data_IF_769863202486
#
_entry.id   IF_769863202486
#
_cell.length_a   1.000
_cell.length_b   1.000
_cell.length_c   1.000
_cell.angle_alpha   90.00
_cell.angle_beta   90.00
_cell.angle_gamma   90.00
#
_symmetry.space_group_name_H-M   'P 1'
#
loop_
_entity.id
_entity.type
_entity.pdbx_description
1 polymer ?
#
# COMPACT_ATOMS: atom_id res chain seq x y z
N UNK A 1 -5.98 81.73 35.93
CA UNK A 1 -6.93 82.03 36.83
C UNK A 1 -7.32 81.11 37.52
N UNK A 2 -7.43 80.75 39.02
CA UNK A 2 -7.40 80.09 39.83
C UNK A 2 -7.52 78.24 39.85
N UNK A 3 -7.23 77.43 40.41
CA UNK A 3 -6.99 76.23 41.37
C UNK A 3 -8.24 76.58 42.35
N UNK A 4 -8.64 75.57 43.33
CA UNK A 4 -7.95 74.17 43.84
C UNK A 4 -9.00 73.67 43.72
N UNK A 5 -8.16 71.78 44.26
CA UNK A 5 -8.22 71.12 45.60
C UNK A 5 -8.94 69.87 45.58
N UNK A 6 -8.73 68.82 45.59
CA UNK A 6 -7.99 68.33 47.05
C UNK A 6 -9.52 67.02 47.47
N UNK A 7 -9.64 66.15 47.91
CA UNK A 7 -9.35 65.38 48.82
C UNK A 7 -9.34 63.69 48.95
N UNK A 8 -8.54 62.94 48.92
CA UNK A 8 -8.67 62.08 50.23
C UNK A 8 -9.62 60.91 50.67
N UNK A 9 -9.10 60.14 50.47
CA UNK A 9 -9.64 59.30 51.30
C UNK A 9 -9.35 57.49 50.70
N UNK A 10 -8.34 57.27 51.48
CA UNK A 10 -7.79 56.01 52.61
C UNK A 10 -8.52 54.68 52.64
N UNK A 11 -8.31 54.08 52.51
CA UNK A 11 -9.05 52.30 52.64
C UNK A 11 -8.21 50.88 52.44
N UNK A 12 -7.13 50.88 53.48
CA UNK A 12 -6.32 50.44 53.28
C UNK A 12 -7.47 48.90 53.48
N UNK A 13 -7.10 47.68 52.65
CA UNK A 13 -7.47 46.55 52.78
C UNK A 13 -7.09 45.30 52.64
N UNK A 14 -5.78 44.63 53.45
CA UNK A 14 -4.92 43.87 53.18
C UNK A 14 -6.05 42.42 52.88
N UNK A 15 -6.46 40.96 52.17
CA UNK A 15 -6.66 40.38 51.99
C UNK A 15 -5.80 39.24 51.12
N UNK A 16 -4.52 38.94 52.33
CA UNK A 16 -4.14 37.77 51.29
C UNK A 16 -4.84 36.60 51.94
N UNK A 17 -4.72 36.19 50.80
CA UNK A 17 -5.82 34.76 50.29
C UNK A 17 -4.44 34.01 49.46
N UNK A 18 -3.91 33.14 50.07
CA UNK A 18 -3.15 32.01 49.99
C UNK A 18 -3.52 30.67 49.56
N UNK A 19 -3.88 31.24 48.17
CA UNK A 19 -4.70 29.32 47.57
C UNK A 19 -3.37 28.79 46.85
N UNK A 20 -3.48 27.31 47.55
CA UNK A 20 -2.43 26.77 47.40
C UNK A 20 -2.66 26.02 45.57
N UNK A 21 -1.50 26.36 44.93
CA UNK A 21 -1.51 25.80 43.62
C UNK A 21 -1.28 24.16 43.42
N UNK A 22 -2.60 23.72 43.49
CA UNK A 22 -2.12 22.38 42.83
C UNK A 22 -2.15 22.17 41.81
N UNK A 23 -0.30 21.68 41.67
CA UNK A 23 -0.06 21.25 40.00
C UNK A 23 -0.69 20.11 39.56
N UNK A 24 -1.54 20.46 38.84
CA UNK A 24 -2.54 19.81 37.83
C UNK A 24 -1.09 19.52 36.73
N UNK A 25 -0.33 18.37 37.04
CA UNK A 25 -0.12 17.88 35.67
C UNK A 25 -1.08 17.63 34.39
N UNK A 26 -0.87 18.48 33.45
CA UNK A 26 -1.54 18.21 32.36
C UNK A 26 -1.19 17.55 31.59
N UNK A 27 -1.63 16.06 31.97
CA UNK A 27 -0.94 15.18 30.58
C UNK A 27 -1.77 15.69 28.82
N UNK A 28 -0.72 15.94 28.01
CA UNK A 28 -0.52 16.19 27.29
C UNK A 28 -1.13 15.17 26.73
N UNK A 29 -2.31 14.70 26.28
CA UNK A 29 -2.47 13.85 25.47
C UNK A 29 -2.43 14.13 23.76
N UNK A 30 -0.83 13.52 23.49
CA UNK A 30 -0.94 13.44 22.25
C UNK A 30 -2.11 13.27 21.67
N UNK A 31 -2.83 13.72 20.78
CA UNK A 31 -3.47 13.13 19.81
C UNK A 31 -2.69 12.73 19.04
N UNK A 32 -2.50 11.20 18.60
CA UNK A 32 -2.24 10.48 17.27
C UNK A 32 -2.95 11.23 16.33
N UNK A 33 -2.91 12.08 15.60
CA UNK A 33 -3.41 12.17 14.26
C UNK A 33 -2.78 11.37 13.58
N UNK A 34 -3.11 9.96 13.35
CA UNK A 34 -2.56 9.44 12.09
C UNK A 34 -3.19 10.05 10.80
N UNK A 35 -2.23 11.11 10.19
CA UNK A 35 -2.27 11.23 8.74
C UNK A 35 -2.55 10.24 8.23
N UNK A 36 -3.56 9.91 7.97
CA UNK A 36 -3.79 8.99 6.55
C UNK A 36 -3.32 9.66 5.54
N UNK A 37 -2.05 9.26 5.01
CA UNK A 37 -1.24 9.52 3.55
C UNK A 37 -2.52 8.71 3.07
N UNK A 38 -3.73 9.39 2.03
CA UNK A 38 -3.76 8.84 0.94
C UNK A 38 -3.07 8.41 -0.34
N UNK A 39 -2.59 7.25 -0.16
CA UNK A 39 -2.10 6.23 -1.13
C UNK A 39 -2.65 6.30 -2.42
N UNK A 40 -2.60 7.11 -3.32
CA UNK A 40 -3.25 7.23 -4.80
C UNK A 40 -3.13 5.80 -5.16
N UNK A 41 -3.66 5.11 -5.37
CA UNK A 41 -4.00 3.62 -5.97
C UNK A 41 -3.97 4.01 -7.54
N UNK A 42 -3.08 3.53 -8.13
CA UNK A 42 -2.33 3.49 -9.65
C UNK A 42 -2.86 2.75 -10.18
N UNK A 43 -2.59 1.49 -9.72
CA UNK A 43 -2.85 0.02 -10.05
C UNK A 43 -4.27 -0.19 -10.77
N UNK A 44 -4.41 -0.53 -12.41
CA UNK A 44 -5.04 -0.87 -13.09
C UNK A 44 -5.30 -2.58 -13.43
N UNK A 45 -6.68 -2.82 -12.83
CA UNK A 45 -6.38 -4.25 -12.92
C UNK A 45 -7.76 -4.12 -14.37
N UNK A 46 -7.96 -5.74 -14.38
CA UNK A 46 -8.37 -6.29 -16.06
C UNK A 46 -8.10 -7.88 -16.16
N UNK A 47 -8.29 -8.23 -17.26
CA UNK A 47 -7.78 -9.12 -17.83
C UNK A 47 -7.16 -9.50 -18.95
N UNK A 48 -6.19 -10.15 -19.09
CA UNK A 48 -5.20 -10.05 -20.22
C UNK A 48 -5.79 -10.29 -21.20
N UNK A 49 -5.77 -9.71 -22.78
CA UNK A 49 -6.56 -9.86 -23.67
C UNK A 49 -5.69 -10.96 -24.62
N UNK A 50 -6.14 -11.39 -25.99
CA UNK A 50 -5.17 -12.17 -26.74
C UNK A 50 -4.28 -11.77 -27.84
N UNK A 51 -4.68 -10.32 -27.50
CA UNK A 51 -3.80 -9.39 -28.52
C UNK A 51 -2.38 -9.35 -27.23
N UNK A 52 -2.21 -9.53 -26.34
CA UNK A 52 -0.89 -10.30 -25.59
C UNK A 52 0.21 -10.62 -26.64
N UNK A 53 1.40 -9.88 -26.23
CA UNK A 53 2.61 -10.81 -27.26
C UNK A 53 4.02 -10.44 -26.10
N UNK A 54 4.83 -10.49 -27.03
CA UNK A 54 6.00 -10.76 -26.19
C UNK A 54 6.29 -9.66 -25.19
N UNK A 55 5.77 -8.20 -26.44
CA UNK A 55 6.34 -6.78 -25.99
C UNK A 55 5.30 -5.84 -25.75
N UNK A 56 4.41 -6.34 -25.39
CA UNK A 56 3.01 -6.00 -24.99
C UNK A 56 2.02 -6.56 -24.80
N UNK A 57 1.30 -6.06 -23.53
CA UNK A 57 0.22 -6.26 -23.19
C UNK A 57 -1.18 -5.79 -23.15
N UNK A 58 -1.98 -6.24 -23.73
CA UNK A 58 -3.44 -6.23 -24.18
C UNK A 58 -4.13 -6.54 -22.64
N UNK A 59 -4.64 -5.23 -22.05
CA UNK A 59 -5.78 -5.57 -20.58
C UNK A 59 -7.29 -5.04 -20.95
N UNK A 60 -7.82 -5.94 -20.82
CA UNK A 60 -9.78 -5.47 -20.83
C UNK A 60 -9.65 -5.28 -19.58
N UNK A 61 -9.75 -3.76 -18.83
CA UNK A 61 -10.03 -3.28 -17.85
C UNK A 61 -11.42 -3.87 -17.18
N UNK A 62 -11.68 -3.69 -15.84
CA UNK A 62 -12.72 -3.87 -15.57
C UNK A 62 -13.95 -2.71 -15.62
N UNK A 63 -13.46 -1.82 -15.97
CA UNK A 63 -13.97 -0.76 -16.64
C UNK A 63 -15.07 -0.94 -17.88
N UNK A 64 -14.07 -1.86 -18.63
CA UNK A 64 -14.61 -2.74 -20.05
C UNK A 64 -13.62 -1.40 -21.15
N UNK A 65 -12.47 -0.74 -21.05
CA UNK A 65 -11.51 -0.33 -21.82
C UNK A 65 -10.80 -1.21 -21.70
N UNK A 66 -10.23 -0.88 -23.53
CA UNK A 66 -9.11 -1.83 -23.66
C UNK A 66 -8.02 -0.91 -23.42
N UNK A 67 -7.01 -1.41 -23.29
CA UNK A 67 -5.22 -0.97 -22.84
C UNK A 67 -4.37 -1.52 -23.54
N UNK A 68 -3.47 -0.90 -24.05
CA UNK A 68 -2.17 -1.84 -24.34
C UNK A 68 -0.89 -0.82 -24.02
N UNK A 69 -0.30 -1.82 -23.02
CA UNK A 69 0.98 -1.49 -22.42
C UNK A 69 1.82 -2.25 -23.48
N UNK A 70 3.35 -1.31 -23.24
CA UNK A 70 4.92 -1.75 -23.83
C UNK A 70 5.09 -2.43 -22.93
N UNK A 71 5.96 -3.50 -22.63
CA UNK A 71 6.64 -4.24 -21.88
C UNK A 71 7.84 -3.95 -22.02
N UNK A 72 8.50 -3.00 -22.64
CA UNK A 72 10.07 -2.58 -23.06
C UNK A 72 10.07 -1.15 -22.56
N UNK A 73 10.27 -0.45 -21.48
CA UNK A 73 10.89 0.92 -21.43
C UNK A 73 12.15 1.15 -22.42
N UNK A 74 12.08 2.05 -23.06
CA UNK A 74 13.31 2.26 -23.76
C UNK A 74 13.79 3.63 -22.86
N UNK A 75 15.30 3.98 -22.72
CA UNK A 75 15.24 5.27 -21.56
C UNK A 75 16.03 6.23 -22.84
N UNK A 76 15.93 7.44 -22.49
CA UNK A 76 15.63 8.11 -23.57
C UNK A 76 17.28 9.10 -24.03
N UNK A 77 17.93 8.97 -23.01
CA UNK A 77 19.19 9.05 -23.00
C UNK A 77 20.59 8.11 -23.09
N UNK A 78 20.37 6.58 -22.40
CA UNK A 78 20.96 5.84 -22.76
C UNK A 78 20.92 4.92 -24.05
N UNK A 79 19.53 4.70 -24.38
CA UNK A 79 18.94 3.68 -25.75
C UNK A 79 19.21 2.45 -24.81
N UNK A 80 18.96 1.89 -23.49
CA UNK A 80 18.88 0.91 -22.59
C UNK A 80 17.41 0.17 -22.71
N UNK A 81 17.25 -0.43 -23.37
CA UNK A 81 15.44 -1.37 -23.17
C UNK A 81 15.88 -1.82 -21.65
N UNK A 82 15.06 -1.44 -20.93
CA UNK A 82 14.48 -2.25 -19.89
C UNK A 82 13.32 -3.00 -19.96
N UNK A 83 12.84 -4.07 -19.49
CA UNK A 83 11.82 -5.06 -19.07
C UNK A 83 11.12 -4.89 -18.06
N UNK A 84 9.82 -4.72 -18.27
CA UNK A 84 8.62 -4.64 -17.36
C UNK A 84 8.85 -5.82 -16.34
N UNK A 85 8.97 -5.77 -15.11
CA UNK A 85 8.59 -6.47 -14.10
C UNK A 85 7.34 -7.47 -14.24
N UNK A 86 7.37 -8.31 -14.52
CA UNK A 86 5.89 -9.44 -14.28
C UNK A 86 6.25 -10.49 -14.03
N UNK A 87 5.65 -10.40 -13.07
CA UNK A 87 5.14 -11.85 -12.51
C UNK A 87 4.26 -12.25 -12.71
N UNK A 88 3.80 -13.67 -12.58
CA UNK A 88 3.00 -14.91 -12.61
C UNK A 88 2.95 -15.08 -14.21
N UNK A 89 3.74 -14.82 -14.95
CA UNK A 89 3.35 -14.51 -16.29
C UNK A 89 2.29 -13.81 -17.33
N UNK A 90 2.10 -14.31 -18.11
CA UNK A 90 0.74 -13.25 -19.33
C UNK A 90 0.33 -14.80 -20.22
N UNK A 91 -0.92 -15.00 -19.72
CA UNK A 91 -1.98 -15.59 -20.41
C UNK A 91 -3.00 -15.13 -20.58
N UNK A 92 -3.99 -15.13 -21.93
CA UNK A 92 -4.78 -14.54 -22.36
C UNK A 92 -5.75 -15.29 -21.15
N UNK A 93 -6.50 -14.38 -20.88
CA UNK A 93 -8.16 -14.79 -19.73
C UNK A 93 -7.26 -14.88 -18.27
N UNK A 94 -6.15 -14.30 -18.09
CA UNK A 94 -6.15 -14.31 -16.26
C UNK A 94 -5.98 -12.55 -16.08
N UNK A 95 -6.24 -12.72 -14.86
CA UNK A 95 -6.63 -11.41 -14.17
C UNK A 95 -4.99 -10.51 -13.75
N UNK A 96 -4.78 -9.38 -14.52
CA UNK A 96 -3.74 -8.82 -14.01
C UNK A 96 -3.96 -7.74 -13.53
N UNK A 97 -3.01 -7.03 -12.08
CA UNK A 97 -2.66 -6.08 -11.66
C UNK A 97 -1.66 -5.39 -12.50
N UNK A 98 -1.63 -4.28 -13.14
CA UNK A 98 -1.08 -3.61 -13.84
C UNK A 98 -0.73 -1.96 -12.85
N UNK A 99 0.89 -1.81 -12.97
CA UNK A 99 0.82 -0.14 -12.79
C UNK A 99 2.18 -0.15 -13.82
N UNK A 100 1.92 1.25 -14.57
CA UNK A 100 2.48 1.91 -15.02
C UNK A 100 3.09 3.26 -15.63
N UNK A 101 3.37 3.65 -16.62
CA UNK A 101 3.35 5.22 -16.94
C UNK A 101 3.40 5.63 -18.15
N UNK A 102 2.47 6.72 -18.43
CA UNK A 102 2.23 6.98 -19.83
C UNK A 102 3.11 7.78 -20.35
N UNK A 103 3.77 7.85 -21.41
CA UNK A 103 4.92 8.58 -22.18
C UNK A 103 4.28 9.54 -23.12
N UNK A 104 5.08 10.54 -24.27
CA UNK A 104 4.53 10.91 -25.16
C UNK A 104 3.43 10.23 -25.96
N UNK A 105 4.22 8.46 -26.56
CA UNK A 105 3.29 7.88 -27.64
C UNK A 105 2.75 6.44 -27.13
N UNK A 106 2.89 6.03 -25.93
CA UNK A 106 2.31 5.27 -25.34
C UNK A 106 1.99 4.66 -23.74
N UNK A 107 1.68 3.87 -23.74
CA UNK A 107 1.43 3.06 -21.76
C UNK A 107 2.40 2.21 -22.16
N UNK A 108 3.67 2.25 -20.92
CA UNK A 108 4.53 1.54 -20.62
C UNK A 108 4.60 0.78 -19.25
N UNK A 109 4.31 -0.45 -18.85
CA UNK A 109 3.92 -1.22 -18.01
C UNK A 109 5.22 -1.44 -16.99
N UNK A 110 5.21 -0.47 -15.79
CA UNK A 110 6.40 -0.77 -15.26
C UNK A 110 6.61 -2.09 -14.26
N UNK A 111 5.63 -2.55 -13.93
CA UNK A 111 5.13 -4.12 -13.24
C UNK A 111 3.83 -4.10 -13.24
N UNK A 112 3.91 -5.71 -13.96
CA UNK A 112 2.67 -6.70 -13.95
C UNK A 112 2.70 -8.06 -13.15
N UNK A 113 1.67 -7.77 -12.41
CA UNK A 113 1.37 -9.24 -11.66
C UNK A 113 0.45 -9.79 -11.84
N UNK A 114 0.28 -10.98 -12.94
CA UNK A 114 -0.58 -11.57 -12.38
C UNK A 114 -1.77 -12.62 -11.37
N UNK A 115 -2.83 -11.92 -11.47
CA UNK A 115 -3.87 -12.08 -9.75
C UNK A 115 -3.52 -13.63 -10.04
N UNK A 116 -4.51 -14.14 -11.21
CA UNK A 116 -4.61 -15.68 -11.29
C UNK A 116 -3.76 -16.57 -10.60
N UNK A 117 -2.19 -16.47 -11.01
CA UNK A 117 -1.50 -17.20 -10.49
C UNK A 117 -0.97 -16.90 -8.80
N UNK A 118 -1.16 -15.59 -8.21
CA UNK A 118 -1.14 -15.26 -7.06
C UNK A 118 -1.93 -16.07 -6.06
N UNK A 119 -3.39 -16.50 -6.49
CA UNK A 119 -4.04 -16.79 -5.85
C UNK A 119 -3.95 -18.66 -5.96
N UNK A 120 -4.30 -19.00 -4.67
CA UNK A 120 -4.30 -20.36 -4.49
C UNK A 120 -3.59 -20.70 -2.89
N UNK A 121 -3.33 -22.09 -2.57
CA UNK A 121 -2.72 -22.19 -1.30
C UNK A 121 -1.02 -22.29 -1.33
N UNK A 122 -0.55 -21.62 -0.22
CA UNK A 122 0.94 -21.25 -0.39
C UNK A 122 1.25 -21.73 0.89
N UNK A 123 2.66 -22.20 1.27
CA UNK A 123 3.03 -22.99 2.47
C UNK A 123 4.34 -22.65 2.43
N UNK A 124 4.90 -22.13 3.47
CA UNK A 124 6.08 -22.73 4.25
C UNK A 124 6.48 -23.30 5.42
N UNK A 125 7.69 -22.91 6.47
CA UNK A 125 8.03 -23.73 7.64
C UNK A 125 7.18 -23.14 8.77
N UNK A 126 6.33 -21.39 8.53
CA UNK A 126 5.62 -21.17 9.49
C UNK A 126 4.49 -20.94 9.05
N UNK A 127 3.95 -20.60 7.70
CA UNK A 127 2.94 -19.89 7.33
C UNK A 127 2.27 -20.93 6.25
N UNK A 128 1.01 -20.93 6.60
CA UNK A 128 0.19 -21.57 5.41
C UNK A 128 -1.17 -20.86 5.45
N UNK A 129 -1.10 -20.39 4.08
CA UNK A 129 -2.48 -19.77 3.59
C UNK A 129 -2.82 -19.64 2.28
N UNK A 130 -4.07 -19.71 2.40
CA UNK A 130 -4.73 -19.83 0.69
C UNK A 130 -5.47 -17.95 0.40
N UNK A 131 -4.79 -17.82 -0.25
CA UNK A 131 -5.23 -16.09 -1.24
C UNK A 131 -6.40 -16.87 -2.06
N UNK A 132 -7.72 -16.19 -1.76
CA UNK A 132 -8.89 -16.64 -2.94
C UNK A 132 -9.02 -15.03 -3.36
N UNK A 133 -10.31 -15.33 -3.91
CA UNK A 133 -10.50 -14.09 -5.08
C UNK A 133 -11.20 -13.19 -3.86
N UNK A 134 -11.48 -11.89 -4.63
CA UNK A 134 -12.25 -10.96 -3.55
C UNK A 134 -11.57 -10.17 -2.46
N UNK A 135 -10.03 -10.68 -2.34
CA UNK A 135 -9.26 -9.92 -1.28
C UNK A 135 -9.32 -10.52 0.09
N UNK A 136 -9.88 -11.54 -0.13
CA UNK A 136 -9.54 -12.74 1.19
C UNK A 136 -8.74 -13.07 1.21
N UNK A 137 -7.81 -14.03 2.46
CA UNK A 137 -6.67 -14.82 2.95
C UNK A 137 -7.55 -15.42 3.98
N UNK A 138 -7.38 -17.11 3.76
CA UNK A 138 -7.06 -17.98 5.38
C UNK A 138 -5.92 -18.15 5.20
N UNK A 139 -5.87 -18.39 6.74
CA UNK A 139 -4.98 -19.24 7.34
C UNK A 139 -5.43 -20.52 7.58
N UNK A 140 -4.08 -21.66 7.02
CA UNK A 140 -4.69 -22.96 7.54
C UNK A 140 -3.87 -23.30 9.22
N UNK A 141 -3.35 -22.29 10.00
CA UNK A 141 -2.47 -22.48 11.10
C UNK A 141 -3.17 -22.65 12.08
N UNK A 142 -3.83 -22.93 12.96
CA UNK A 142 -5.12 -22.48 14.07
C UNK A 142 -4.46 -22.42 15.49
N UNK A 143 -3.60 -21.67 15.70
CA UNK A 143 -2.80 -20.98 16.36
C UNK A 143 -1.58 -20.04 16.18
N UNK A 144 -1.88 -19.31 15.24
CA UNK A 144 -1.26 -18.47 14.75
C UNK A 144 -1.89 -16.73 15.26
N UNK A 145 -1.19 -16.21 15.65
CA UNK A 145 -1.59 -15.12 16.63
C UNK A 145 -2.36 -13.94 15.54
N UNK A 146 -1.54 -13.72 15.16
CA UNK A 146 -1.41 -12.20 13.56
C UNK A 146 -1.99 -13.12 12.63
N UNK A 147 -3.13 -13.42 11.78
CA UNK A 147 -3.30 -14.41 10.90
C UNK A 147 -3.47 -13.47 9.39
N UNK A 148 -2.80 -13.61 8.48
CA UNK A 148 -3.65 -12.53 7.66
C UNK A 148 -4.78 -12.97 7.02
N UNK A 149 -5.61 -11.72 6.51
CA UNK A 149 -6.96 -11.97 6.63
C UNK A 149 -7.28 -11.23 5.11
N UNK A 150 -6.80 -10.36 4.86
CA UNK A 150 -6.83 -10.13 3.77
C UNK A 150 -5.60 -9.51 2.68
N UNK A 151 -6.08 -9.15 1.74
CA UNK A 151 -5.09 -9.06 0.65
C UNK A 151 -5.40 -8.01 -0.80
N UNK A 152 -4.48 -7.55 -1.21
CA UNK A 152 -4.86 -6.23 -2.45
C UNK A 152 -3.71 -6.33 -2.95
N UNK A 153 -3.71 -6.24 -3.74
CA UNK A 153 -2.28 -4.91 -5.06
C UNK A 153 -2.46 -3.65 -4.70
N UNK A 154 -1.65 -3.09 -4.54
CA UNK A 154 -1.49 -1.52 -4.42
C UNK A 154 -0.26 -1.30 -5.57
N UNK A 155 -0.45 -0.30 -6.06
CA UNK A 155 0.87 0.24 -6.50
C UNK A 155 2.17 -0.66 -7.10
N UNK A 156 1.86 -1.70 -7.51
CA UNK A 156 2.55 -2.93 -7.41
C UNK A 156 3.28 -4.01 -6.37
N UNK A 157 2.20 -3.65 -5.15
CA UNK A 157 2.85 -4.06 -3.98
C UNK A 157 1.95 -4.90 -3.59
N UNK A 158 1.88 -6.25 -2.47
CA UNK A 158 0.83 -7.20 -2.02
C UNK A 158 1.11 -6.89 -1.12
N UNK A 159 0.05 -6.09 -0.60
CA UNK A 159 -0.77 -6.09 1.13
C UNK A 159 -1.11 -7.02 1.53
N UNK A 160 -0.85 -7.49 2.89
CA UNK A 160 -1.45 -8.55 3.31
C UNK A 160 -1.67 -8.30 4.54
N UNK A 161 -2.99 -7.99 4.73
CA UNK A 161 -3.69 -6.87 5.93
C UNK A 161 -3.13 -5.72 5.98
N UNK A 162 -1.96 -5.31 6.85
CA UNK A 162 -1.17 -3.93 6.83
C UNK A 162 0.17 -3.91 6.12
N UNK A 163 0.53 -5.48 6.32
CA UNK A 163 1.77 -5.49 5.74
C UNK A 163 2.08 -5.40 4.30
N UNK A 164 3.01 -4.51 3.72
CA UNK A 164 3.12 -4.51 2.39
C UNK A 164 4.74 -5.08 1.81
N UNK A 165 4.07 -5.95 0.63
CA UNK A 165 5.34 -6.88 0.28
C UNK A 165 5.57 -6.66 -1.12
N UNK A 166 7.09 -6.50 -1.63
CA UNK A 166 7.43 -6.72 -2.99
C UNK A 166 7.14 -8.36 -3.17
N UNK A 167 6.94 -8.16 -4.37
CA UNK A 167 6.50 -9.95 -5.00
C UNK A 167 8.17 -9.98 -5.93
N UNK A 168 8.90 -10.32 -5.54
CA UNK A 168 10.13 -10.88 -6.13
C UNK A 168 10.21 -12.16 -7.17
N UNK A 169 9.51 -12.67 -6.65
CA UNK A 169 9.29 -14.12 -7.68
C UNK A 169 7.71 -15.00 -7.67
N UNK A 170 6.81 -14.69 -8.50
CA UNK A 170 5.77 -15.28 -8.42
C UNK A 170 5.60 -16.63 -10.00
N UNK A 171 5.79 -17.78 -9.53
CA UNK A 171 5.77 -19.14 -10.42
C UNK A 171 4.40 -19.91 -9.99
N UNK A 172 4.21 -20.98 -10.89
CA UNK A 172 3.61 -22.10 -10.99
C UNK A 172 3.75 -22.44 -9.71
N UNK A 173 4.71 -22.66 -8.85
CA UNK A 173 4.81 -23.32 -7.47
C UNK A 173 5.89 -22.77 -6.55
N UNK A 174 6.22 -21.31 -6.86
CA UNK A 174 7.02 -20.64 -6.19
C UNK A 174 6.43 -19.10 -6.07
N UNK A 175 6.55 -18.77 -4.40
CA UNK A 175 6.08 -17.21 -4.48
C UNK A 175 7.29 -16.54 -3.40
N UNK A 176 7.96 -15.62 -3.68
CA UNK A 176 8.52 -14.97 -3.00
C UNK A 176 8.32 -13.81 -2.34
N UNK A 177 8.14 -13.48 -1.62
CA UNK A 177 7.58 -12.10 -0.95
C UNK A 177 8.96 -11.55 -0.27
N UNK A 178 8.88 -10.14 -0.36
CA UNK A 178 10.58 -9.09 0.54
C UNK A 178 9.55 -8.10 1.11
N UNK A 179 9.88 -7.92 2.55
CA UNK A 179 9.58 -6.71 2.99
C UNK A 179 11.23 -6.38 3.91
N UNK A 180 10.58 -5.33 4.97
CA UNK A 180 11.56 -4.96 5.47
C UNK A 180 12.42 -5.57 6.54
N UNK A 181 11.73 -6.98 6.69
CA UNK A 181 12.30 -8.49 7.53
C UNK A 181 12.70 -8.68 7.02
N UNK A 182 13.00 -9.16 5.40
CA UNK A 182 13.41 -10.01 4.56
C UNK A 182 12.70 -10.57 3.54
N UNK A 183 12.99 -11.76 3.25
CA UNK A 183 12.41 -12.68 2.26
C UNK A 183 12.14 -13.39 2.89
N UNK A 184 10.38 -13.61 2.30
CA UNK A 184 9.56 -14.69 2.81
C UNK A 184 9.14 -15.69 1.45
N UNK A 185 9.84 -17.23 1.58
CA UNK A 185 9.72 -17.90 -0.08
C UNK A 185 8.96 -19.10 0.46
N UNK A 186 7.72 -19.06 -0.17
CA UNK A 186 6.43 -19.92 0.12
C UNK A 186 6.06 -20.80 -1.39
N UNK A 187 5.82 -21.93 -0.95
CA UNK A 187 5.52 -23.01 -2.04
C UNK A 187 4.02 -22.91 -2.49
N UNK A 188 3.54 -23.61 -3.75
CA UNK A 188 2.22 -23.84 -3.73
C UNK A 188 2.44 -25.52 -3.67
N UNK A 189 1.16 -25.57 -2.69
CA UNK A 189 0.29 -27.05 -2.28
C UNK A 189 -0.72 -27.35 -3.23
N UNK A 190 -0.67 -28.69 -3.67
CA UNK A 190 -1.34 -28.84 -4.74
C UNK A 190 -2.63 -29.68 -4.08
#
# INVERSE_FOLDING_TARGET
>A
MLRPMLKEGMGLLFLVLVLAACDAKKKQQIEDTDEVVEVNDTTVYGVCGEGTSMHSLEIITDAGDTLVYTLLSQDAETEVETPSDVQGGLMAGDKMAVTGHKTADELVADRVINVTSLLGHWTSIDKNFTIEEGGTVRSAVKAETNPWTSWKILNGSLLLNRDTFCIECLSADSLYLENENGIFTFKRQK
#
